data_IF_884403589907
#
_entry.id   IF_884403589907
#
_cell.length_a   1.000
_cell.length_b   1.000
_cell.length_c   1.000
_cell.angle_alpha   90.00
_cell.angle_beta   90.00
_cell.angle_gamma   90.00
#
_symmetry.space_group_name_H-M   'P 1'
#
loop_
_entity.id
_entity.type
_entity.pdbx_description
1 polymer ?
#
# COMPACT_ATOMS: atom_id res chain seq x y z
N UNK A 1 -30.87 -2.54 -2.82
CA UNK A 1 -30.05 -1.56 -3.30
C UNK A 1 -28.79 -2.20 -3.74
N UNK A 2 -27.98 -1.62 -4.54
CA UNK A 2 -26.89 -1.65 -4.96
C UNK A 2 -26.16 -0.83 -4.27
N UNK A 3 -24.73 -1.40 -3.48
CA UNK A 3 -23.26 -0.57 -2.98
C UNK A 3 -22.55 -0.95 -3.78
N UNK A 4 -21.23 -0.03 -4.01
CA UNK A 4 -20.20 -0.11 -4.60
C UNK A 4 -19.09 0.67 -3.91
N UNK A 5 -18.00 -0.26 -3.40
CA UNK A 5 -17.17 0.28 -2.15
C UNK A 5 -15.88 -0.11 -3.39
N UNK A 6 -14.71 -0.25 -2.33
CA UNK A 6 -13.24 -1.17 -2.35
C UNK A 6 -13.58 -2.51 -2.78
N UNK A 7 -14.18 -2.94 -1.94
CA UNK A 7 -14.45 -4.70 -2.11
C UNK A 7 -14.94 -4.94 -3.41
N UNK A 8 -15.71 -4.12 -3.93
CA UNK A 8 -16.58 -4.38 -5.28
C UNK A 8 -17.98 -4.11 -5.07
N UNK A 9 -18.59 -4.86 -6.21
CA UNK A 9 -20.13 -4.45 -5.85
C UNK A 9 -20.69 -5.53 -4.87
N UNK A 10 -21.63 -5.10 -3.91
CA UNK A 10 -22.15 -5.97 -3.20
C UNK A 10 -23.59 -5.35 -3.24
N UNK A 11 -24.80 -6.35 -3.40
CA UNK A 11 -26.28 -6.38 -3.23
C UNK A 11 -26.73 -7.12 -3.07
N UNK A 12 -28.71 -7.21 -2.56
CA UNK A 12 -28.93 -8.20 -1.74
C UNK A 12 -29.39 -9.72 -2.89
N UNK A 13 -29.10 -8.99 -4.19
CA UNK A 13 -29.90 -9.99 -5.41
C UNK A 13 -29.36 -10.33 -6.48
N UNK A 14 -28.82 -11.25 -7.24
CA UNK A 14 -28.44 -10.73 -8.23
C UNK A 14 -29.00 -10.53 -9.87
N UNK A 15 -28.61 -9.58 -10.54
CA UNK A 15 -29.30 -9.24 -11.84
C UNK A 15 -28.46 -10.17 -13.19
N UNK A 16 -29.60 -10.31 -14.18
CA UNK A 16 -29.41 -10.44 -15.41
C UNK A 16 -28.82 -9.44 -16.52
N UNK A 17 -27.17 -9.57 -16.80
CA UNK A 17 -26.93 -8.31 -17.76
C UNK A 17 -27.47 -8.22 -19.19
N UNK A 18 -27.99 -9.35 -19.27
CA UNK A 18 -28.71 -9.07 -20.73
C UNK A 18 -29.94 -8.51 -20.51
N UNK A 19 -30.80 -8.57 -19.55
CA UNK A 19 -32.26 -7.99 -18.82
C UNK A 19 -31.95 -6.70 -18.53
N UNK A 20 -30.53 -6.10 -18.33
CA UNK A 20 -30.35 -4.74 -17.52
C UNK A 20 -29.09 -4.34 -18.23
N UNK A 21 -28.61 -4.18 -19.17
CA UNK A 21 -27.49 -3.55 -19.67
C UNK A 21 -27.17 -2.41 -18.96
N UNK A 22 -27.85 -1.42 -18.62
CA UNK A 22 -28.02 -0.04 -18.21
C UNK A 22 -27.31 -0.28 -16.57
N UNK A 23 -27.30 -1.61 -15.70
CA UNK A 23 -26.79 -1.74 -14.65
C UNK A 23 -25.41 -1.38 -15.05
N UNK A 24 -24.69 -2.41 -15.88
CA UNK A 24 -23.74 -2.25 -16.09
C UNK A 24 -22.57 -1.43 -16.59
N UNK A 25 -23.74 -0.42 -17.35
CA UNK A 25 -22.89 1.19 -17.71
C UNK A 25 -23.00 1.91 -16.51
N UNK A 26 -23.74 2.05 -15.76
CA UNK A 26 -23.61 2.34 -14.34
C UNK A 26 -22.65 2.21 -13.61
N UNK A 27 -22.66 0.55 -13.15
CA UNK A 27 -21.89 -0.19 -12.71
C UNK A 27 -19.88 0.44 -12.87
N UNK A 28 -19.84 0.19 -14.31
CA UNK A 28 -18.16 1.28 -14.87
C UNK A 28 -18.45 2.19 -14.75
N UNK A 29 -19.66 3.44 -14.99
CA UNK A 29 -19.50 4.78 -14.92
C UNK A 29 -19.22 5.25 -13.31
N UNK A 30 -19.42 4.36 -12.59
CA UNK A 30 -19.25 4.61 -11.15
C UNK A 30 -17.78 4.42 -10.40
N UNK A 31 -17.12 3.37 -11.17
CA UNK A 31 -16.19 2.82 -11.11
C UNK A 31 -15.08 3.99 -11.44
N UNK A 32 -15.40 4.24 -12.54
CA UNK A 32 -14.36 5.50 -13.44
C UNK A 32 -14.65 7.16 -12.70
N UNK A 33 -15.41 7.43 -11.79
CA UNK A 33 -16.19 8.21 -11.06
C UNK A 33 -15.06 8.66 -9.35
N UNK A 34 -14.75 6.90 -9.19
CA UNK A 34 -14.15 6.99 -7.90
C UNK A 34 -12.76 7.58 -7.97
N UNK A 35 -12.58 8.37 -7.01
CA UNK A 35 -11.18 8.92 -6.67
C UNK A 35 -10.42 7.54 -5.99
N UNK A 36 -8.95 7.79 -6.37
CA UNK A 36 -7.79 7.17 -5.55
C UNK A 36 -8.49 6.60 -4.24
N UNK A 37 -8.79 7.16 -3.36
CA UNK A 37 -8.92 6.82 -2.29
C UNK A 37 -10.42 5.88 -1.89
N UNK A 38 -11.34 5.93 -2.82
CA UNK A 38 -12.25 5.16 -2.80
C UNK A 38 -12.42 3.84 -3.90
N UNK A 39 -11.67 4.16 -4.21
CA UNK A 39 -10.86 3.05 -5.19
C UNK A 39 -10.00 1.95 -4.21
N UNK A 40 -9.60 2.74 -3.35
CA UNK A 40 -8.64 1.88 -2.12
C UNK A 40 -6.94 1.48 -2.96
N UNK A 41 -6.94 2.51 -3.77
CA UNK A 41 -5.46 2.83 -4.53
C UNK A 41 -4.67 3.92 -3.12
N UNK A 42 -3.60 3.25 -2.41
CA UNK A 42 -2.94 3.69 -1.85
C UNK A 42 -1.90 5.13 -2.29
N UNK A 43 -2.17 6.20 -1.93
CA UNK A 43 -1.61 7.42 -1.93
C UNK A 43 -0.31 7.32 -1.45
N UNK A 44 0.20 6.42 -0.83
CA UNK A 44 1.68 6.21 -0.44
C UNK A 44 2.59 6.18 -1.44
N UNK A 45 2.30 5.45 -2.28
CA UNK A 45 3.10 5.24 -3.42
C UNK A 45 2.85 6.15 -4.92
N UNK A 46 4.03 7.11 -4.99
CA UNK A 46 3.71 8.20 -6.09
C UNK A 46 4.91 7.64 -7.19
N UNK A 47 3.71 8.14 -8.60
CA UNK A 47 4.50 7.64 -9.84
C UNK A 47 4.84 8.82 -10.54
N UNK A 48 6.34 8.67 -11.05
CA UNK A 48 6.65 10.19 -11.64
C UNK A 48 7.77 9.25 -12.97
N UNK A 49 8.89 10.33 -13.94
CA UNK A 49 8.79 9.96 -15.25
C UNK A 49 10.37 8.80 -14.92
N UNK A 50 10.78 9.12 -13.29
CA UNK A 50 12.18 8.34 -12.47
C UNK A 50 11.60 7.11 -11.66
N UNK A 51 10.49 6.56 -11.92
CA UNK A 51 9.74 5.24 -11.55
C UNK A 51 8.87 5.92 -10.16
N UNK A 52 8.61 4.42 -9.32
CA UNK A 52 7.59 4.96 -8.64
C UNK A 52 8.75 5.51 -7.10
N UNK A 53 7.96 6.00 -5.83
CA UNK A 53 8.87 6.64 -4.52
C UNK A 53 7.91 6.82 -3.67
N UNK A 54 8.02 6.80 -2.66
CA UNK A 54 7.05 7.53 -1.18
C UNK A 54 7.89 8.76 -0.64
N UNK A 55 7.76 9.22 -0.02
CA UNK A 55 7.91 10.28 0.94
C UNK A 55 7.77 10.36 1.93
N UNK A 56 9.19 10.27 2.97
CA UNK A 56 9.35 10.22 4.26
C UNK A 56 9.09 11.14 4.86
N UNK A 57 9.10 10.58 6.35
CA UNK A 57 8.49 12.18 7.38
C UNK A 57 9.59 13.27 7.23
N UNK A 58 10.91 13.01 6.91
CA UNK A 58 11.26 14.04 6.62
C UNK A 58 11.88 14.50 5.34
N UNK A 59 11.04 14.81 5.01
CA UNK A 59 10.76 14.89 3.31
C UNK A 59 11.83 14.27 2.71
N UNK A 60 12.32 12.98 2.74
CA UNK A 60 13.16 12.05 1.47
C UNK A 60 12.20 11.41 0.89
N UNK A 61 12.87 11.53 -0.47
CA UNK A 61 12.28 10.71 -1.53
C UNK A 61 12.93 9.32 -1.43
N UNK A 62 12.21 8.51 -1.41
CA UNK A 62 12.42 6.82 -1.43
C UNK A 62 11.90 6.45 -2.72
N UNK A 63 13.16 6.16 -3.59
CA UNK A 63 12.86 5.57 -5.03
C UNK A 63 12.69 4.21 -4.78
N UNK A 64 11.44 3.49 -5.26
CA UNK A 64 10.93 1.77 -5.01
C UNK A 64 11.52 0.96 -6.27
N UNK A 65 11.54 0.30 -6.30
CA UNK A 65 11.86 -1.10 -7.35
C UNK A 65 10.42 -1.31 -7.99
N UNK A 66 10.62 -1.31 -9.33
CA UNK A 66 9.21 -1.74 -10.41
C UNK A 66 8.11 -2.40 -9.97
N UNK A 67 9.21 -3.72 -9.11
CA UNK A 67 8.32 -4.92 -8.30
C UNK A 67 8.69 -5.01 -7.25
N UNK A 68 7.89 -5.77 -6.46
CA UNK A 68 8.42 -5.99 -5.19
C UNK A 68 9.00 -7.08 -4.83
N UNK A 69 10.12 -7.07 -4.13
CA UNK A 69 10.88 -8.17 -3.63
C UNK A 69 10.25 -9.37 -2.94
N UNK A 70 8.99 -8.96 -2.44
CA UNK A 70 7.79 -9.53 -1.86
C UNK A 70 6.39 -9.33 -1.97
N UNK A 71 5.77 -9.52 -2.40
CA UNK A 71 4.10 -9.10 -2.31
C UNK A 71 3.58 -10.75 -1.32
N UNK A 72 2.49 -10.44 -0.50
CA UNK A 72 1.47 -11.58 -0.12
C UNK A 72 0.50 -11.80 -1.00
N UNK A 73 0.66 -12.55 -2.54
CA UNK A 73 -0.55 -12.32 -3.85
C UNK A 73 -1.52 -13.87 -2.66
N UNK A 74 -1.88 -13.79 -1.79
CA UNK A 74 -3.04 -14.05 -1.55
C UNK A 74 -3.97 -14.35 -2.42
N UNK A 75 -4.82 -15.01 -2.93
CA UNK A 75 -6.56 -15.24 -4.06
C UNK A 75 -7.24 -14.01 -3.53
N UNK A 76 -7.34 -13.60 -1.87
CA UNK A 76 -8.29 -13.27 -1.13
C UNK A 76 -8.37 -11.76 -1.78
N UNK A 77 -9.57 -11.35 -2.55
CA UNK A 77 -9.99 -9.69 -1.82
C UNK A 77 -9.33 -8.98 -0.95
N UNK A 78 -9.35 -9.92 0.16
CA UNK A 78 -9.41 -9.24 1.71
C UNK A 78 -7.91 -9.99 2.25
N UNK A 79 -6.76 -9.02 2.56
CA UNK A 79 -5.76 -9.64 3.01
C UNK A 79 -4.77 -8.60 3.81
N UNK A 80 -3.49 -8.98 4.93
CA UNK A 80 -2.95 -8.16 5.53
C UNK A 80 -2.17 -7.32 4.74
N UNK A 81 -2.42 -7.39 3.21
CA UNK A 81 -1.64 -6.60 2.48
C UNK A 81 0.09 -6.34 2.66
N UNK A 82 0.55 -7.48 2.64
CA UNK A 82 2.30 -7.36 3.11
C UNK A 82 2.68 -7.39 1.60
N UNK A 83 3.28 -5.69 1.69
CA UNK A 83 3.99 -5.89 0.32
C UNK A 83 5.64 -5.35 0.74
N UNK A 84 6.69 -5.46 0.62
CA UNK A 84 7.97 -5.48 0.23
C UNK A 84 8.39 -4.68 -1.10
N UNK A 85 9.18 -3.62 -1.19
CA UNK A 85 9.64 -2.95 -2.21
C UNK A 85 11.30 -3.21 -1.85
N UNK A 86 12.16 -3.38 -2.73
CA UNK A 86 13.41 -2.96 -2.10
C UNK A 86 13.55 -1.33 -2.84
N UNK A 87 14.39 -0.76 -2.30
CA UNK A 87 13.90 1.40 -1.97
C UNK A 87 15.34 1.43 -2.10
N UNK A 88 15.38 2.87 -2.21
CA UNK A 88 16.59 3.81 -2.38
C UNK A 88 16.63 5.19 -2.35
N UNK A 89 17.36 5.99 -1.68
CA UNK A 89 17.22 7.20 -1.32
C UNK A 89 17.34 8.10 -2.60
N UNK A 90 16.56 9.42 -2.42
CA UNK A 90 17.13 10.21 -4.11
C UNK A 90 18.26 10.69 -3.93
N UNK A 91 19.03 10.87 -2.96
CA UNK A 91 20.45 11.75 -2.69
C UNK A 91 21.77 10.84 -3.01
N UNK A 92 21.46 9.96 -3.53
CA UNK A 92 22.64 8.60 -4.08
C UNK A 92 22.67 9.32 -5.61
N UNK A 93 23.97 9.86 -5.69
CA UNK A 93 24.08 10.07 -7.18
C UNK A 93 24.47 8.55 -8.11
N UNK A 94 24.40 7.96 -7.28
CA UNK A 94 24.78 6.32 -7.92
C UNK A 94 23.09 5.56 -7.66
N UNK A 95 22.77 5.15 -9.41
CA UNK A 95 21.54 4.93 -9.03
C UNK A 95 21.37 3.03 -8.92
N UNK A 96 22.55 2.92 -8.94
CA UNK A 96 22.88 0.80 -8.08
C UNK A 96 22.28 0.96 -6.83
N UNK A 97 22.40 1.86 -6.00
CA UNK A 97 22.63 1.90 -4.36
C UNK A 97 21.23 1.30 -3.91
N UNK A 98 21.21 0.05 -3.95
CA UNK A 98 19.27 -0.09 -3.32
C UNK A 98 19.52 -0.72 -2.17
N UNK A 99 20.04 -0.05 -1.28
CA UNK A 99 20.31 -0.23 0.57
C UNK A 99 19.06 -0.23 1.46
N UNK A 100 18.03 0.10 0.75
CA UNK A 100 16.33 0.00 1.99
C UNK A 100 15.78 -0.83 1.55
N UNK A 101 14.90 -1.05 2.62
CA UNK A 101 13.34 -1.82 2.38
C UNK A 101 12.24 -1.17 2.86
N UNK A 102 11.45 -0.63 1.73
CA UNK A 102 10.04 -0.59 1.94
C UNK A 102 9.27 -1.48 2.52
N UNK A 103 8.45 -1.81 4.23
CA UNK A 103 7.79 -2.82 4.21
C UNK A 103 5.87 -2.11 4.59
N UNK A 104 5.24 -2.10 3.45
CA UNK A 104 3.88 -1.87 3.63
C UNK A 104 3.05 -3.38 4.64
N UNK A 105 2.44 -2.86 5.21
CA UNK A 105 1.50 -3.77 6.07
C UNK A 105 0.44 -3.08 6.59
N UNK A 106 -0.75 -3.92 6.41
CA UNK A 106 -2.14 -3.43 6.95
C UNK A 106 -2.45 -3.11 8.05
N UNK A 107 -3.06 -2.89 8.96
CA UNK A 107 -3.02 -2.22 10.10
C UNK A 107 -4.06 -3.16 11.03
N UNK A 108 -3.00 -4.40 11.21
CA UNK A 108 -4.16 -4.94 12.66
C UNK A 108 -3.76 -4.30 13.46
N UNK A 109 -4.24 -4.18 15.03
CA UNK A 109 -3.21 -3.75 16.02
C UNK A 109 -2.48 -4.80 16.70
N UNK A 110 -1.53 -4.80 16.36
CA UNK A 110 -0.22 -5.37 16.58
C UNK A 110 0.03 -5.33 17.90
N UNK A 111 -0.36 -6.01 19.09
CA UNK A 111 0.45 -5.80 20.39
C UNK A 111 1.59 -6.05 20.80
N UNK A 112 2.64 -5.07 20.92
CA UNK A 112 3.76 -5.17 20.07
C UNK A 112 4.64 -5.02 18.86
N UNK A 113 4.18 -3.74 18.44
CA UNK A 113 4.69 -3.01 16.92
C UNK A 113 6.17 -3.55 16.84
N UNK A 114 6.37 -4.71 15.35
CA UNK A 114 7.53 -4.58 14.78
C UNK A 114 8.21 -3.56 14.81
N UNK A 115 7.67 -1.93 14.80
CA UNK A 115 8.53 -0.84 14.82
C UNK A 115 9.43 -1.00 16.55
N UNK A 116 8.91 -1.02 17.19
CA UNK A 116 9.35 -1.10 18.58
C UNK A 116 10.34 -2.08 19.07
N UNK A 117 10.24 -3.06 18.54
CA UNK A 117 11.28 -4.44 18.37
C UNK A 117 12.32 -3.76 17.56
N UNK A 118 12.00 -3.49 16.43
CA UNK A 118 13.43 -3.17 15.41
C UNK A 118 13.93 -1.96 15.92
N UNK A 119 13.47 -1.08 16.87
CA UNK A 119 14.00 0.54 17.58
C UNK A 119 15.17 -0.34 18.62
N UNK A 120 14.26 -0.82 19.14
CA UNK A 120 15.06 -1.75 20.23
C UNK A 120 16.88 -2.41 20.22
N UNK A 121 16.48 -3.59 18.99
CA UNK A 121 17.64 -3.65 18.06
C UNK A 121 18.57 -2.85 17.99
N UNK A 122 18.24 -1.90 17.20
CA UNK A 122 18.73 -0.61 17.04
C UNK A 122 19.97 0.36 18.14
N UNK A 123 18.70 -0.06 18.76
CA UNK A 123 19.25 1.36 20.32
C UNK A 123 20.84 -0.08 20.98
N UNK A 124 19.99 -1.40 21.03
CA UNK A 124 21.06 -2.38 21.61
C UNK A 124 22.16 -2.90 20.69
N UNK A 125 22.22 -2.30 19.25
CA UNK A 125 23.03 -2.38 18.27
C UNK A 125 23.27 -3.86 18.34
N UNK A 126 22.23 -4.86 17.98
CA UNK A 126 22.13 -6.32 17.85
C UNK A 126 22.77 -6.74 16.74
N UNK A 127 23.77 -7.21 16.41
CA UNK A 127 24.16 -8.04 14.98
C UNK A 127 23.61 -8.96 14.37
N UNK A 128 23.44 -8.60 13.25
CA UNK A 128 22.61 -9.92 12.09
C UNK A 128 20.89 -9.19 11.90
N UNK A 129 20.39 -7.78 12.75
CA UNK A 129 18.95 -7.73 12.76
C UNK A 129 19.03 -6.12 11.17
N UNK A 130 17.97 -6.04 10.63
CA UNK A 130 17.65 -4.85 10.08
C UNK A 130 17.69 -3.95 10.75
N UNK A 131 18.04 -2.33 10.43
CA UNK A 131 17.99 -1.38 11.24
C UNK A 131 16.79 -0.81 11.27
N UNK A 132 15.35 0.19 11.32
CA UNK A 132 14.47 0.64 11.23
C UNK A 132 14.84 2.03 11.05
N UNK A 133 14.51 2.21 9.82
CA UNK A 133 15.21 4.17 9.58
C UNK A 133 14.02 4.88 9.88
N UNK A 134 12.31 4.34 9.24
CA UNK A 134 11.44 5.53 9.43
C UNK A 134 10.82 4.62 10.00
N UNK A 135 9.17 4.18 10.65
CA UNK A 135 7.46 4.07 10.74
C UNK A 135 7.21 4.92 11.02
N UNK A 136 5.60 4.68 10.14
CA UNK A 136 4.46 5.53 10.60
C UNK A 136 3.22 4.33 10.11
N UNK A 137 2.31 5.18 10.82
CA UNK A 137 0.90 4.31 10.71
C UNK A 137 0.39 5.82 9.92
N UNK A 138 -0.44 4.71 8.71
CA UNK A 138 -0.98 5.55 7.85
C UNK A 138 -2.52 5.17 7.68
N UNK A 139 -2.78 4.40 8.67
CA UNK A 139 -4.48 4.24 9.61
C UNK A 139 -5.02 5.55 9.67
N UNK A 140 -5.55 5.84 8.84
CA UNK A 140 -6.78 7.53 9.02
C UNK A 140 -7.49 6.68 10.00
N UNK A 141 -7.39 7.62 11.37
CA UNK A 141 -9.00 7.68 12.18
C UNK A 141 -9.75 8.70 11.21
N UNK A 142 -10.51 8.44 11.50
CA UNK A 142 -12.35 9.21 11.13
C UNK A 142 -12.80 8.63 9.70
N UNK A 143 -14.17 8.90 9.15
CA UNK A 143 -15.13 9.34 9.94
C UNK A 143 -16.16 7.78 10.73
#
# INVERSE_FOLDING_TARGET
MWVFDRAGIYGSQGFNIQEKPDLVTQIIASYLRMDNSSLGISHLIKHENRGNYIVGELGGRLYLDDSPIFARVDKFIISDGLTCYRARLQTTDDWSDWSYALKLKGCEPDEGSEAEMLGLATEKQAWGVIRLVEHKNVCSPSE
#
